data_IF_829855211267
#
_entry.id   IF_829855211267
#
_cell.length_a   1.000
_cell.length_b   1.000
_cell.length_c   1.000
_cell.angle_alpha   90.00
_cell.angle_beta   90.00
_cell.angle_gamma   90.00
#
_symmetry.space_group_name_H-M   'P 1'
#
loop_
_entity.id
_entity.type
_entity.pdbx_description
1 polymer ?
#
# COMPACT_ATOMS: atom_id res chain seq x y z
N UNK A 1 25.13 16.02 21.56
CA UNK A 1 24.08 16.94 22.32
C UNK A 1 25.20 15.65 23.35
N UNK A 2 25.03 16.34 25.01
CA UNK A 2 25.07 15.18 26.40
C UNK A 2 24.17 15.77 27.20
N UNK A 3 23.27 14.09 26.73
CA UNK A 3 22.46 13.92 27.76
C UNK A 3 22.58 13.55 29.01
N UNK A 4 21.45 13.62 30.27
CA UNK A 4 21.95 13.27 31.51
C UNK A 4 21.02 12.08 31.69
N UNK A 5 21.11 11.12 32.72
CA UNK A 5 20.59 10.19 33.21
C UNK A 5 19.06 10.10 33.31
N UNK A 6 18.69 10.92 33.96
CA UNK A 6 17.15 11.36 33.89
C UNK A 6 16.79 11.14 32.77
N UNK A 7 16.85 11.52 31.96
CA UNK A 7 16.56 11.75 30.15
C UNK A 7 16.26 10.40 29.62
N UNK A 8 17.43 9.65 29.68
CA UNK A 8 17.26 8.35 29.38
C UNK A 8 16.19 7.38 29.81
N UNK A 9 16.38 7.56 31.01
CA UNK A 9 15.10 7.02 31.91
C UNK A 9 13.62 7.31 31.69
N UNK A 10 13.57 8.71 31.22
CA UNK A 10 12.37 9.19 30.52
C UNK A 10 12.03 8.85 29.30
N UNK A 11 13.29 8.44 28.61
CA UNK A 11 12.81 8.13 27.04
C UNK A 11 12.86 6.51 26.69
N UNK A 12 13.48 5.80 27.85
CA UNK A 12 13.11 4.19 28.43
C UNK A 12 11.69 4.01 28.67
N UNK A 13 11.19 4.91 29.62
CA UNK A 13 10.10 4.54 29.82
C UNK A 13 8.81 5.08 28.88
N UNK A 14 9.27 5.45 27.67
CA UNK A 14 8.41 6.24 26.35
C UNK A 14 8.42 4.86 25.68
N UNK A 15 9.66 4.98 25.24
CA UNK A 15 9.64 3.48 24.15
C UNK A 15 8.69 2.14 24.92
N UNK A 16 9.05 1.76 26.20
CA UNK A 16 8.35 0.78 26.65
C UNK A 16 6.90 1.09 26.22
N UNK A 17 6.47 2.39 26.54
CA UNK A 17 4.89 2.54 26.36
C UNK A 17 4.38 2.02 24.89
N UNK A 18 5.75 2.03 23.77
CA UNK A 18 5.34 1.48 22.26
C UNK A 18 4.96 -0.11 22.28
N UNK A 19 5.20 -0.80 23.68
CA UNK A 19 4.64 -2.62 23.29
C UNK A 19 3.59 -2.16 23.80
N UNK A 20 2.60 -1.78 23.93
CA UNK A 20 1.26 -1.28 24.41
C UNK A 20 0.58 -1.94 23.07
N UNK A 21 1.12 -1.12 21.78
CA UNK A 21 0.61 -0.57 20.61
C UNK A 21 0.68 -2.19 19.72
N UNK A 22 -0.52 -2.68 19.50
CA UNK A 22 -0.66 -3.64 18.96
C UNK A 22 0.32 -4.10 17.86
N UNK A 23 -0.05 -3.80 16.97
CA UNK A 23 1.55 -3.68 15.82
C UNK A 23 2.47 -3.98 15.84
N UNK A 24 3.07 -3.04 17.16
CA UNK A 24 4.56 -2.91 17.80
C UNK A 24 5.10 -4.40 18.35
N UNK A 25 3.78 -4.65 19.44
CA UNK A 25 3.79 -6.23 19.90
C UNK A 25 4.28 -7.35 18.98
N UNK A 26 3.07 -7.09 17.99
CA UNK A 26 3.50 -8.30 16.74
C UNK A 26 4.65 -8.20 16.62
N UNK A 27 5.53 -7.30 15.98
CA UNK A 27 6.25 -7.20 15.45
C UNK A 27 7.73 -7.95 16.60
N UNK A 28 7.66 -7.44 17.56
CA UNK A 28 8.73 -7.72 18.73
C UNK A 28 8.65 -9.08 19.04
N UNK A 29 7.34 -9.38 18.99
CA UNK A 29 7.10 -10.85 18.98
C UNK A 29 7.63 -11.70 18.12
N UNK A 30 7.38 -11.73 16.71
CA UNK A 30 7.95 -12.14 15.34
C UNK A 30 9.42 -12.13 15.80
N UNK A 31 9.93 -11.34 16.16
CA UNK A 31 11.54 -11.77 16.55
C UNK A 31 12.24 -12.61 17.15
N UNK A 32 11.00 -12.93 18.27
CA UNK A 32 11.44 -13.58 19.16
C UNK A 32 11.27 -15.48 18.81
N UNK A 33 11.31 -15.45 17.86
CA UNK A 33 10.97 -16.81 17.51
C UNK A 33 11.27 -16.96 16.19
N UNK A 34 11.68 -18.18 15.23
CA UNK A 34 12.27 -18.54 14.04
C UNK A 34 10.58 -18.56 13.10
N UNK A 35 10.29 -17.49 12.36
CA UNK A 35 8.92 -17.93 11.37
C UNK A 35 9.33 -17.95 10.24
N UNK A 36 9.06 -19.00 9.00
CA UNK A 36 9.08 -19.65 8.14
C UNK A 36 9.30 -18.59 6.99
N UNK A 37 7.86 -17.85 7.14
CA UNK A 37 7.66 -16.73 6.08
C UNK A 37 8.58 -15.12 6.53
N UNK A 38 9.43 -15.23 7.62
CA UNK A 38 10.18 -14.65 7.78
C UNK A 38 11.77 -14.67 7.37
N UNK A 39 12.03 -16.02 6.89
CA UNK A 39 13.21 -16.31 6.82
C UNK A 39 13.34 -16.37 5.60
N UNK A 40 12.56 -16.73 4.42
CA UNK A 40 12.55 -17.39 3.02
C UNK A 40 12.96 -15.88 2.61
N UNK A 41 13.77 -15.69 2.03
CA UNK A 41 13.17 -14.27 0.46
C UNK A 41 12.79 -14.92 -0.18
N UNK A 42 12.10 -13.55 -0.75
CA UNK A 42 11.18 -13.50 -1.91
C UNK A 42 11.50 -12.95 -2.89
N UNK A 43 12.24 -13.48 -4.37
CA UNK A 43 12.88 -12.41 -4.99
C UNK A 43 12.18 -11.21 -5.97
N UNK A 44 12.84 -9.96 -5.71
CA UNK A 44 12.28 -9.00 -6.75
C UNK A 44 11.57 -9.26 -8.07
N UNK A 45 10.05 -8.97 -8.01
CA UNK A 45 9.12 -9.11 -9.24
C UNK A 45 9.70 -7.90 -10.30
N UNK A 46 9.83 -8.34 -11.47
CA UNK A 46 9.81 -7.35 -12.68
C UNK A 46 9.05 -7.01 -13.42
N UNK A 47 7.96 -6.59 -12.62
CA UNK A 47 6.41 -5.75 -13.20
C UNK A 47 5.46 -5.15 -12.44
N UNK A 48 5.06 -3.88 -12.72
CA UNK A 48 4.00 -3.75 -11.88
C UNK A 48 2.26 -4.22 -12.03
N UNK A 49 2.66 -5.12 -12.30
CA UNK A 49 0.87 -6.19 -13.10
C UNK A 49 1.26 -7.73 -12.65
N UNK A 50 3.18 -7.88 -12.87
CA UNK A 50 3.14 -9.57 -12.15
C UNK A 50 2.74 -9.43 -10.70
N UNK A 51 1.98 -10.64 -10.66
CA UNK A 51 1.44 -11.51 -9.52
C UNK A 51 3.50 -11.82 -8.43
N UNK A 52 3.38 -11.42 -6.98
CA UNK A 52 4.36 -11.50 -5.97
C UNK A 52 4.21 -13.26 -6.09
N UNK A 53 6.14 -13.32 -5.85
CA UNK A 53 6.61 -15.02 -5.51
C UNK A 53 6.04 -14.76 -3.94
N UNK A 54 5.24 -14.18 -3.15
CA UNK A 54 4.66 -14.01 -1.70
C UNK A 54 3.34 -14.55 -2.23
N UNK A 55 3.05 -13.97 -3.32
CA UNK A 55 1.23 -14.05 -2.85
C UNK A 55 1.15 -15.46 -3.44
N UNK A 56 2.11 -16.00 -4.88
CA UNK A 56 2.27 -17.79 -4.94
C UNK A 56 2.17 -18.06 -4.28
N UNK A 57 3.38 -18.29 -3.57
CA UNK A 57 3.42 -19.20 -2.04
C UNK A 57 1.92 -18.98 -0.75
N UNK A 58 1.70 -17.71 -0.83
CA UNK A 58 0.58 -17.85 0.01
C UNK A 58 -0.67 -18.53 -0.31
N UNK A 59 -0.93 -18.55 -1.52
CA UNK A 59 -1.90 -19.75 -2.64
C UNK A 59 -1.84 -20.91 -1.92
N UNK A 60 -0.34 -21.68 -2.39
CA UNK A 60 -0.11 -22.64 -2.05
C UNK A 60 0.06 -23.41 -0.80
N UNK A 61 0.08 -22.48 -0.14
CA UNK A 61 -0.48 -22.39 1.86
C UNK A 61 -1.50 -22.49 1.96
N UNK A 62 -2.70 -21.75 1.22
CA UNK A 62 -3.82 -22.02 1.52
C UNK A 62 -4.42 -23.39 0.83
N UNK A 63 -4.31 -23.32 -0.57
CA UNK A 63 -4.23 -24.77 -1.18
C UNK A 63 -3.84 -26.34 -0.34
N UNK A 64 -3.39 -26.18 0.16
CA UNK A 64 -2.25 -26.89 1.41
C UNK A 64 -3.79 -27.08 2.48
N UNK A 65 -3.72 -25.92 2.95
CA UNK A 65 -5.20 -25.98 4.16
C UNK A 65 -6.54 -26.63 4.13
N UNK A 66 -7.03 -25.66 2.83
CA UNK A 66 -8.37 -26.64 2.32
C UNK A 66 -8.48 -28.01 1.94
N UNK A 67 -7.18 -28.24 1.23
CA UNK A 67 -6.79 -30.07 0.77
C UNK A 67 -6.76 -31.10 1.95
N UNK A 68 -8.70 -31.83 2.20
CA UNK A 68 -8.43 -32.99 3.03
C UNK A 68 -7.70 -34.07 2.81
N UNK A 69 -6.84 -34.32 1.58
CA UNK A 69 -6.08 -35.17 1.21
C UNK A 69 -4.87 -34.94 1.82
N UNK A 70 -4.19 -33.74 1.69
CA UNK A 70 -2.78 -33.67 2.44
C UNK A 70 -2.33 -33.79 3.78
N UNK A 71 -0.96 -33.89 4.24
CA UNK A 71 -0.70 -34.81 5.11
C UNK A 71 -0.96 -33.46 6.56
N UNK A 72 -1.63 -32.53 6.38
CA UNK A 72 -1.79 -31.81 8.18
C UNK A 72 -2.98 -32.62 8.55
N UNK A 73 -3.39 -33.37 8.42
CA UNK A 73 -4.60 -34.09 8.92
C UNK A 73 -6.01 -33.57 9.38
N UNK A 74 -6.25 -32.32 8.93
CA UNK A 74 -7.87 -31.22 8.98
C UNK A 74 -8.98 -31.43 8.86
N UNK A 75 -8.75 -33.00 7.45
CA UNK A 75 -10.12 -32.65 6.89
C UNK A 75 -10.35 -31.40 6.23
N UNK A 76 -11.42 -31.19 5.48
CA UNK A 76 -11.99 -30.25 4.83
C UNK A 76 -12.46 -28.95 5.82
N UNK A 77 -11.98 -28.77 7.14
CA UNK A 77 -12.46 -27.98 8.28
C UNK A 77 -12.11 -26.76 7.85
N UNK A 78 -11.19 -26.38 6.79
CA UNK A 78 -10.75 -24.63 6.76
C UNK A 78 -11.67 -24.11 5.04
N UNK A 79 -12.03 -25.37 4.28
CA UNK A 79 -12.65 -24.60 3.34
C UNK A 79 -14.30 -24.40 3.76
N UNK A 80 -14.78 -25.82 4.77
CA UNK A 80 -15.69 -25.57 5.14
C UNK A 80 -16.30 -24.49 6.11
N UNK A 81 -15.13 -23.58 6.92
CA UNK A 81 -15.56 -22.64 7.59
C UNK A 81 -15.64 -21.19 6.44
N UNK A 82 -14.56 -21.42 5.08
CA UNK A 82 -14.35 -20.98 4.25
C UNK A 82 -15.62 -20.35 3.68
N UNK A 83 -16.16 -21.38 3.42
CA UNK A 83 -17.67 -21.49 2.98
C UNK A 83 -18.61 -21.11 3.50
N UNK A 84 -18.82 -21.20 4.77
CA UNK A 84 -19.72 -21.13 5.65
C UNK A 84 -19.70 -19.48 6.27
N UNK A 85 -18.39 -18.97 6.01
CA UNK A 85 -18.48 -17.81 6.20
C UNK A 85 -18.92 -16.37 5.02
N UNK A 86 -19.40 -17.08 4.06
CA UNK A 86 -19.79 -16.53 2.71
C UNK A 86 -21.55 -16.73 2.79
N UNK A 87 -21.60 -17.58 3.88
CA UNK A 87 -23.47 -18.03 3.83
C UNK A 87 -23.78 -19.29 2.54
N UNK A 88 -22.33 -19.98 2.45
CA UNK A 88 -22.48 -20.77 1.67
C UNK A 88 -23.20 -22.57 2.85
N UNK A 89 -23.28 -23.36 1.88
CA UNK A 89 -23.74 -24.80 2.78
C UNK A 89 -22.57 -25.95 2.12
N UNK A 90 -22.00 -25.97 3.22
CA UNK A 90 -20.66 -27.92 2.87
C UNK A 90 -20.88 -28.62 4.38
N UNK A 91 -20.29 -29.55 4.14
CA UNK A 91 -20.24 -30.54 5.45
C UNK A 91 -18.92 -30.60 5.57
N UNK A 92 -18.18 -30.42 7.13
CA UNK A 92 -17.52 -30.70 7.74
C UNK A 92 -17.03 -32.17 8.11
N UNK A 93 -16.26 -32.37 7.20
CA UNK A 93 -15.62 -34.03 6.75
C UNK A 93 -14.01 -33.85 7.20
N UNK A 94 -13.82 -34.70 8.57
CA UNK A 94 -12.84 -34.80 9.10
C UNK A 94 -11.74 -35.72 8.67
N UNK A 95 -12.42 -36.49 8.02
CA UNK A 95 -11.33 -37.61 6.96
C UNK A 95 -10.97 -36.76 5.62
N UNK A 96 -10.18 -38.25 5.20
CA UNK A 96 -9.91 -37.86 3.99
C UNK A 96 -10.71 -38.25 2.81
N UNK A 97 -11.21 -37.43 1.94
CA UNK A 97 -12.01 -37.70 0.87
C UNK A 97 -11.35 -37.69 -0.46
N UNK A 98 -11.40 -38.89 -1.03
CA UNK A 98 -10.68 -38.99 -2.65
C UNK A 98 -11.62 -38.12 -3.58
N UNK A 99 -12.38 -37.39 -3.58
CA UNK A 99 -13.83 -36.86 -4.49
C UNK A 99 -13.29 -35.21 -3.89
N UNK A 100 -12.43 -34.88 -3.23
CA UNK A 100 -11.63 -33.55 -2.53
C UNK A 100 -11.02 -33.29 -3.76
N UNK A 101 -10.31 -32.24 -4.58
CA UNK A 101 -9.64 -31.83 -4.85
C UNK A 101 -9.45 -30.29 -4.84
N UNK A 102 -8.05 -29.92 -4.56
CA UNK A 102 -7.56 -29.03 -4.33
C UNK A 102 -6.12 -28.59 -5.03
N UNK A 103 -6.31 -27.41 -6.10
CA UNK A 103 -4.94 -27.16 -7.18
C UNK A 103 -4.31 -25.28 -6.72
N UNK A 104 -3.80 -25.54 -6.80
CA UNK A 104 -3.48 -23.67 -6.96
C UNK A 104 -2.62 -23.46 -8.28
N UNK A 105 -3.17 -22.54 -8.59
CA UNK A 105 -2.76 -21.83 -9.67
C UNK A 105 -3.72 -22.53 -10.98
N UNK A 106 -4.66 -23.18 -10.69
CA UNK A 106 -5.07 -24.05 -11.76
C UNK A 106 -6.68 -22.92 -12.90
N UNK A 107 -6.55 -22.86 -14.55
CA UNK A 107 -6.84 -21.97 -15.33
C UNK A 107 -6.81 -20.58 -14.35
N UNK A 108 -5.61 -20.34 -14.04
CA UNK A 108 -4.76 -19.17 -13.75
C UNK A 108 -5.55 -18.30 -12.28
N UNK A 109 -6.40 -19.59 -11.35
CA UNK A 109 -6.96 -19.10 -10.35
C UNK A 109 -6.38 -19.82 -8.88
N UNK A 110 -5.81 -18.92 -8.27
CA UNK A 110 -5.18 -19.18 -7.20
C UNK A 110 -5.36 -19.74 -6.19
N UNK A 111 -6.58 -20.36 -6.13
CA UNK A 111 -7.03 -21.75 -5.24
C UNK A 111 -8.25 -21.90 -5.61
N UNK A 112 -8.63 -23.35 -6.26
CA UNK A 112 -9.30 -24.02 -6.85
C UNK A 112 -9.67 -25.37 -6.18
N UNK A 113 -11.26 -25.33 -5.01
CA UNK A 113 -11.46 -26.48 -4.14
C UNK A 113 -12.44 -27.11 -4.88
N UNK A 114 -12.37 -28.64 -5.35
CA UNK A 114 -13.67 -29.28 -5.89
C UNK A 114 -13.96 -30.73 -4.79
N UNK A 115 -15.21 -30.24 -4.21
CA UNK A 115 -15.41 -31.50 -3.74
C UNK A 115 -16.92 -31.89 -4.39
N UNK A 116 -16.74 -33.34 -5.18
CA UNK A 116 -18.01 -33.80 -5.86
C UNK A 116 -18.65 -34.45 -5.01
N UNK A 117 -18.72 -34.99 -3.83
CA UNK A 117 -19.19 -35.69 -2.67
C UNK A 117 -20.28 -35.13 -2.35
N UNK A 118 -19.99 -33.55 -2.29
CA UNK A 118 -21.20 -32.45 -1.61
C UNK A 118 -21.37 -31.59 -2.55
N UNK A 119 -21.17 -31.86 -4.18
CA UNK A 119 -21.21 -30.90 -5.37
C UNK A 119 -20.99 -29.54 -4.91
N UNK A 120 -19.81 -29.35 -4.33
CA UNK A 120 -19.29 -27.85 -4.03
C UNK A 120 -17.98 -27.73 -4.89
N UNK A 121 -17.85 -26.22 -5.08
CA UNK A 121 -16.85 -25.55 -5.53
C UNK A 121 -16.39 -24.32 -4.96
N UNK A 122 -15.10 -24.27 -4.95
CA UNK A 122 -14.74 -22.81 -4.16
C UNK A 122 -13.66 -22.54 -4.92
N UNK A 123 -13.83 -20.79 -5.62
CA UNK A 123 -12.24 -20.46 -6.23
C UNK A 123 -12.03 -19.53 -5.22
N UNK A 124 -10.79 -18.86 -5.11
CA UNK A 124 -10.28 -18.23 -4.03
C UNK A 124 -9.13 -17.31 -5.05
N UNK A 125 -9.52 -16.00 -4.91
CA UNK A 125 -8.15 -14.88 -5.56
C UNK A 125 -7.55 -14.55 -4.28
N UNK A 126 -6.14 -14.20 -4.56
CA UNK A 126 -5.63 -13.57 -3.44
C UNK A 126 -4.47 -12.66 -3.47
N UNK A 127 -5.22 -11.41 -3.29
CA UNK A 127 -4.19 -10.55 -3.25
C UNK A 127 -3.46 -9.77 -2.07
N UNK A 128 -2.38 -9.71 -1.78
CA UNK A 128 -1.26 -9.20 -0.87
C UNK A 128 -1.04 -7.52 -0.86
N UNK A 129 -0.91 -6.67 -1.84
CA UNK A 129 -0.52 -5.31 -2.08
C UNK A 129 -1.40 -5.15 -3.78
N UNK A 130 -1.14 -5.87 -4.07
CA UNK A 130 -1.48 -5.23 -5.82
C UNK A 130 -3.35 -5.75 -5.93
N UNK A 131 -3.68 -4.45 -6.75
CA UNK A 131 -5.68 -4.62 -6.96
C UNK A 131 -5.58 -5.36 -7.88
N UNK A 132 -6.93 -5.83 -7.95
CA UNK A 132 -7.64 -6.74 -8.96
C UNK A 132 -7.08 -6.31 -10.50
N UNK A 133 -6.77 -6.91 -11.09
CA UNK A 133 -6.09 -7.23 -12.21
C UNK A 133 -7.59 -6.63 -13.72
N UNK A 134 -6.68 -5.58 -14.64
CA UNK A 134 -7.63 -5.47 -15.49
C UNK A 134 -6.82 -5.97 -16.67
N UNK A 135 -7.61 -6.93 -17.72
CA UNK A 135 -6.74 -7.29 -18.96
C UNK A 135 -7.04 -6.42 -19.80
N UNK A 136 -6.23 -6.84 -20.65
CA UNK A 136 -6.09 -5.68 -21.83
C UNK A 136 -7.19 -5.06 -22.64
N UNK A 137 -8.52 -5.58 -22.41
CA UNK A 137 -9.88 -5.70 -23.23
C UNK A 137 -10.68 -4.96 -22.11
N UNK A 138 -9.87 -4.52 -20.76
CA UNK A 138 -10.83 -3.86 -20.02
C UNK A 138 -11.36 -4.66 -19.35
N UNK A 139 -11.23 -6.03 -19.47
CA UNK A 139 -12.62 -7.13 -18.89
C UNK A 139 -11.64 -7.53 -16.93
N UNK A 140 -12.49 -7.18 -16.13
CA UNK A 140 -12.31 -7.18 -14.73
C UNK A 140 -11.47 -9.22 -15.34
N UNK A 141 -10.38 -9.45 -14.35
CA UNK A 141 -9.55 -10.92 -13.72
C UNK A 141 -10.91 -11.47 -13.02
N UNK A 142 -11.74 -10.65 -11.88
CA UNK A 142 -12.71 -11.59 -11.30
C UNK A 142 -14.13 -12.34 -12.15
N UNK A 143 -14.20 -11.99 -13.33
CA UNK A 143 -15.30 -12.11 -14.73
C UNK A 143 -14.77 -13.24 -15.24
N UNK A 144 -13.55 -13.36 -15.78
CA UNK A 144 -12.76 -14.12 -16.69
C UNK A 144 -12.81 -15.54 -15.60
N UNK A 145 -12.31 -15.40 -14.57
CA UNK A 145 -12.30 -16.26 -13.22
C UNK A 145 -13.68 -17.51 -13.21
N UNK A 146 -14.70 -16.20 -13.14
CA UNK A 146 -15.53 -17.22 -13.02
C UNK A 146 -16.72 -17.92 -14.30
N UNK A 147 -16.17 -17.15 -15.57
CA UNK A 147 -16.88 -17.86 -16.52
C UNK A 147 -15.83 -19.11 -17.08
N UNK A 148 -15.05 -19.17 -16.17
CA UNK A 148 -14.42 -20.33 -16.53
C UNK A 148 -14.41 -21.16 -15.46
N UNK A 149 -14.94 -21.34 -14.31
CA UNK A 149 -15.58 -22.32 -13.24
C UNK A 149 -16.98 -22.63 -13.64
N UNK A 150 -17.71 -21.64 -14.45
CA UNK A 150 -18.76 -21.92 -14.90
C UNK A 150 -18.93 -22.89 -15.94
N UNK A 151 -18.17 -23.05 -16.97
CA UNK A 151 -17.77 -23.19 -18.15
C UNK A 151 -17.72 -24.69 -17.73
N UNK A 152 -16.29 -24.75 -17.28
CA UNK A 152 -15.39 -25.48 -16.86
C UNK A 152 -15.65 -26.91 -16.01
N UNK A 153 -16.26 -26.14 -14.95
CA UNK A 153 -16.69 -27.12 -13.57
C UNK A 153 -17.79 -27.71 -13.14
N UNK A 154 -18.49 -26.50 -13.86
CA UNK A 154 -20.25 -26.59 -13.52
C UNK A 154 -20.71 -26.95 -15.01
N UNK A 155 -20.52 -26.78 -16.24
CA UNK A 155 -20.41 -27.21 -17.52
C UNK A 155 -20.58 -29.30 -17.27
N UNK A 156 -19.55 -29.14 -16.88
CA UNK A 156 -19.28 -30.98 -16.50
C UNK A 156 -20.30 -31.34 -15.75
N UNK A 157 -21.34 -30.56 -14.46
CA UNK A 157 -22.05 -30.96 -13.69
C UNK A 157 -22.80 -30.09 -12.97
N UNK A 158 -23.92 -30.18 -13.30
CA UNK A 158 -24.70 -28.65 -13.13
C UNK A 158 -25.29 -28.68 -11.56
N UNK A 159 -25.15 -29.65 -10.89
CA UNK A 159 -25.68 -30.06 -9.52
C UNK A 159 -24.60 -29.15 -8.35
N UNK A 160 -23.53 -29.03 -9.14
CA UNK A 160 -22.56 -28.07 -8.34
C UNK A 160 -22.33 -26.59 -8.09
N UNK A 161 -21.96 -26.69 -6.87
CA UNK A 161 -22.52 -25.00 -6.34
C UNK A 161 -21.08 -24.49 -6.45
N UNK A 162 -20.80 -22.87 -6.77
CA UNK A 162 -19.74 -22.55 -7.15
C UNK A 162 -20.11 -21.26 -5.77
N UNK A 163 -18.53 -21.12 -5.11
CA UNK A 163 -18.76 -19.97 -4.31
C UNK A 163 -17.41 -19.41 -4.61
N UNK A 164 -17.55 -18.24 -4.41
CA UNK A 164 -16.10 -17.27 -5.32
C UNK A 164 -15.72 -16.50 -3.90
N UNK A 165 -14.35 -16.54 -3.85
CA UNK A 165 -13.87 -15.64 -2.19
C UNK A 165 -13.07 -14.57 -3.31
N UNK A 166 -12.91 -13.21 -2.55
CA UNK A 166 -11.80 -12.56 -3.27
C UNK A 166 -10.73 -12.18 -1.71
N UNK A 167 -10.04 -12.64 -1.65
CA UNK A 167 -9.00 -12.88 -0.34
C UNK A 167 -8.05 -11.60 -0.48
N UNK A 168 -8.48 -10.69 0.07
CA UNK A 168 -7.12 -9.04 0.67
C UNK A 168 -7.40 -8.83 1.92
N UNK A 169 -6.06 -8.44 2.19
CA UNK A 169 -5.89 -7.87 3.49
C UNK A 169 -6.90 -7.04 4.56
N UNK A 170 -7.73 -6.19 3.84
CA UNK A 170 -8.16 -4.89 4.31
C UNK A 170 -9.96 -5.50 3.66
N UNK A 171 -9.82 -6.45 3.11
CA UNK A 171 -11.72 -6.65 2.66
C UNK A 171 -11.71 -5.78 1.28
N UNK A 172 -10.99 -5.69 0.72
CA UNK A 172 -11.12 -4.98 -0.62
C UNK A 172 -12.19 -5.23 -1.63
N UNK A 173 -13.33 -4.50 -1.86
CA UNK A 173 -14.35 -4.53 -2.63
C UNK A 173 -14.01 -5.88 -4.28
N UNK A 174 -14.50 -6.39 -4.57
CA UNK A 174 -14.34 -6.81 -5.67
C UNK A 174 -15.21 -6.33 -7.27
N UNK A 175 -14.54 -6.13 -8.39
CA UNK A 175 -15.39 -5.59 -9.10
C UNK A 175 -16.66 -6.30 -9.68
N UNK A 176 -16.50 -7.79 -9.36
CA UNK A 176 -17.76 -8.71 -9.82
C UNK A 176 -18.41 -8.94 -7.98
N UNK A 177 -20.25 -8.78 -8.49
CA UNK A 177 -20.68 -9.07 -7.24
C UNK A 177 -21.28 -10.57 -6.92
N UNK A 178 -20.29 -11.43 -7.41
CA UNK A 178 -20.52 -12.74 -7.37
C UNK A 178 -18.98 -13.01 -6.54
N UNK A 179 -18.06 -12.66 -6.05
CA UNK A 179 -17.10 -12.41 -5.44
C UNK A 179 -17.32 -11.70 -4.22
N UNK A 180 -17.13 -12.56 -3.11
CA UNK A 180 -17.24 -12.03 -1.67
C UNK A 180 -15.96 -11.84 -1.04
N UNK A 181 -16.01 -10.58 -0.51
CA UNK A 181 -14.52 -9.97 -0.39
C UNK A 181 -14.48 -10.56 0.99
N UNK A 182 -13.67 -10.89 1.56
CA UNK A 182 -13.14 -11.55 2.63
C UNK A 182 -11.56 -10.90 3.49
N UNK A 183 -11.55 -10.78 4.34
CA UNK A 183 -10.34 -9.85 4.81
C UNK A 183 -8.99 -11.08 5.65
N UNK A 184 -7.76 -10.69 5.30
CA UNK A 184 -6.53 -11.58 6.19
C UNK A 184 -7.55 -11.83 7.67
N UNK A 185 -7.84 -10.66 8.52
CA UNK A 185 -8.44 -10.50 9.70
C UNK A 185 -9.30 -12.08 10.04
N UNK A 186 -10.43 -12.03 9.07
CA UNK A 186 -11.23 -13.08 8.33
C UNK A 186 -10.72 -14.87 8.70
N UNK A 187 -9.74 -14.47 7.92
CA UNK A 187 -8.93 -15.81 7.74
C UNK A 187 -8.01 -16.23 9.10
N UNK A 188 -7.40 -15.37 9.64
CA UNK A 188 -6.47 -15.58 11.15
C UNK A 188 -7.36 -16.06 12.03
N UNK A 189 -8.70 -15.58 11.87
CA UNK A 189 -9.77 -16.11 13.05
C UNK A 189 -10.23 -17.48 12.78
N UNK A 190 -10.39 -17.72 11.31
CA UNK A 190 -10.28 -19.12 11.16
C UNK A 190 -9.28 -19.89 11.56
N UNK A 191 -8.09 -19.62 11.21
CA UNK A 191 -7.09 -20.14 11.32
C UNK A 191 -6.96 -20.48 12.88
N UNK A 192 -7.16 -18.88 14.29
CA UNK A 192 -7.34 -19.62 15.34
C UNK A 192 -7.77 -20.52 15.49
N UNK A 193 -9.51 -20.60 15.50
CA UNK A 193 -10.39 -21.45 15.60
C UNK A 193 -9.94 -22.63 15.17
N UNK A 194 -9.13 -23.14 14.22
CA UNK A 194 -8.77 -24.52 13.86
C UNK A 194 -7.77 -24.95 14.64
N UNK A 195 -6.86 -24.15 15.29
CA UNK A 195 -5.86 -24.10 15.89
C UNK A 195 -5.91 -24.97 17.24
N UNK A 196 -7.13 -23.97 17.95
CA UNK A 196 -7.71 -24.13 19.10
C UNK A 196 -8.43 -25.42 19.49
N UNK A 197 -9.41 -25.60 18.30
CA UNK A 197 -9.80 -26.60 18.47
C UNK A 197 -9.89 -28.12 17.77
N UNK A 198 -8.89 -28.19 16.83
CA UNK A 198 -8.94 -29.37 15.92
C UNK A 198 -7.13 -30.10 16.20
N UNK A 199 -6.36 -29.41 16.61
CA UNK A 199 -4.93 -29.67 16.44
C UNK A 199 -4.85 -29.99 18.05
N UNK A 200 -5.69 -30.01 19.06
CA UNK A 200 -5.91 -31.07 20.08
C UNK A 200 -5.75 -32.36 20.58
N UNK A 201 -6.63 -32.63 19.28
CA UNK A 201 -6.23 -34.39 19.49
C UNK A 201 -5.19 -35.00 19.01
N UNK A 202 -4.72 -36.10 19.91
CA UNK A 202 -3.46 -36.92 20.05
C UNK A 202 -3.28 -37.84 18.83
N UNK A 203 -4.38 -37.57 17.76
CA UNK A 203 -4.53 -38.46 16.60
C UNK A 203 -4.08 -37.81 15.39
N UNK A 204 -3.82 -36.89 15.34
CA UNK A 204 -3.53 -36.04 14.01
C UNK A 204 -1.91 -35.99 13.81
N UNK A 205 -1.43 -36.93 12.82
CA UNK A 205 -0.49 -36.81 12.08
C UNK A 205 0.47 -35.44 12.24
N UNK A 206 1.45 -35.39 12.81
CA UNK A 206 2.48 -33.95 12.25
C UNK A 206 1.89 -32.70 12.96
N UNK A 207 0.31 -33.25 14.19
CA UNK A 207 -0.13 -32.04 14.55
C UNK A 207 1.06 -30.81 14.86
N UNK A 208 2.07 -30.93 15.88
CA UNK A 208 3.44 -30.50 15.70
C UNK A 208 3.67 -29.49 14.79
N UNK A 209 3.59 -29.85 13.63
CA UNK A 209 4.24 -29.52 12.52
C UNK A 209 3.36 -28.51 12.28
N UNK A 210 1.92 -29.10 11.98
CA UNK A 210 1.13 -28.59 11.05
C UNK A 210 0.33 -26.90 11.88
N UNK A 211 0.44 -27.24 13.23
CA UNK A 211 0.69 -26.02 14.06
C UNK A 211 1.18 -25.24 14.33
N UNK A 212 2.70 -25.26 13.80
CA UNK A 212 3.86 -24.48 13.31
C UNK A 212 3.78 -23.80 12.30
N UNK A 213 3.72 -24.41 11.12
CA UNK A 213 2.80 -24.06 10.05
C UNK A 213 1.77 -23.29 9.85
N UNK A 214 0.94 -23.55 10.09
CA UNK A 214 -0.48 -22.57 10.66
C UNK A 214 -0.06 -21.32 11.12
N UNK A 215 0.53 -21.55 12.45
CA UNK A 215 1.34 -20.15 13.55
C UNK A 215 2.09 -19.39 12.38
N UNK A 216 2.87 -19.65 11.74
CA UNK A 216 3.72 -18.69 10.96
C UNK A 216 2.77 -18.26 10.00
N UNK A 217 2.02 -18.50 9.13
CA UNK A 217 1.13 -18.11 7.80
C UNK A 217 0.27 -17.20 8.80
N UNK A 218 -0.42 -17.83 9.85
CA UNK A 218 -1.12 -17.10 10.75
C UNK A 218 -0.80 -15.41 10.47
N UNK A 219 0.83 -15.62 11.31
CA UNK A 219 1.47 -14.09 11.65
C UNK A 219 1.96 -13.16 10.39
N UNK A 220 2.44 -14.05 9.36
CA UNK A 220 2.93 -13.20 8.15
C UNK A 220 1.15 -12.86 7.32
N UNK A 221 0.24 -13.49 7.68
CA UNK A 221 -0.92 -12.56 7.45
C UNK A 221 -1.28 -11.49 8.15
N UNK A 222 -0.77 -11.43 9.65
CA UNK A 222 -1.28 -10.76 10.79
C UNK A 222 -0.14 -9.37 10.41
N UNK A 223 1.37 -9.95 10.26
CA UNK A 223 2.28 -8.92 9.61
C UNK A 223 2.05 -8.07 8.50
N UNK A 224 1.28 -8.57 7.53
CA UNK A 224 0.32 -7.93 6.14
C UNK A 224 -0.83 -7.39 6.65
N UNK A 225 -1.51 -7.16 7.50
CA UNK A 225 -2.83 -6.05 7.79
C UNK A 225 -2.07 -5.17 8.55
N UNK A 226 -1.05 -5.30 9.86
CA UNK A 226 -0.31 -4.99 10.58
C UNK A 226 0.05 -3.49 9.74
N UNK A 227 1.25 -4.03 8.41
CA UNK A 227 1.89 -2.98 7.87
C UNK A 227 0.73 -2.04 7.41
N UNK A 228 -0.02 -2.44 6.92
CA UNK A 228 -1.12 -1.75 6.16
C UNK A 228 -2.14 -0.89 6.72
N UNK A 229 -2.48 -0.79 8.47
CA UNK A 229 -3.50 -0.47 8.59
C UNK A 229 -2.60 0.61 10.21
N UNK A 230 -1.03 0.08 10.07
CA UNK A 230 -0.33 0.73 11.05
C UNK A 230 -0.69 2.64 11.37
N UNK A 231 -1.05 2.75 12.28
CA UNK A 231 -1.47 4.60 12.12
C UNK A 231 0.22 4.34 13.21
N UNK A 232 1.00 5.46 13.23
CA UNK A 232 1.83 6.56 13.20
C UNK A 232 1.88 7.44 14.67
N UNK A 233 0.77 7.70 14.63
CA UNK A 233 0.37 9.05 15.28
C UNK A 233 1.15 9.02 17.20
N UNK A 234 1.09 7.67 17.39
CA UNK A 234 1.37 7.21 18.83
C UNK A 234 2.85 7.63 18.87
N UNK A 235 3.58 7.16 17.65
CA UNK A 235 4.53 7.61 17.69
C UNK A 235 5.26 8.57 17.59
N UNK A 236 4.35 9.52 16.76
CA UNK A 236 4.96 10.94 16.38
C UNK A 236 4.77 12.15 17.86
N UNK A 237 3.72 11.84 18.45
CA UNK A 237 2.97 12.32 19.66
C UNK A 237 4.15 12.14 20.59
N UNK A 238 4.88 11.13 21.07
CA UNK A 238 5.30 10.60 21.62
C UNK A 238 6.55 11.08 22.29
N UNK A 239 7.63 11.24 21.68
CA UNK A 239 8.71 12.01 21.67
C UNK A 239 8.97 13.36 20.94
N UNK A 240 9.45 14.16 21.94
CA UNK A 240 10.16 15.63 21.65
C UNK A 240 10.87 15.60 20.55
N UNK A 241 11.55 16.85 20.01
CA UNK A 241 12.39 16.45 18.71
C UNK A 241 14.21 16.21 19.44
N UNK A 242 14.18 16.85 20.84
CA UNK A 242 15.61 16.19 21.46
C UNK A 242 15.73 14.91 21.59
N UNK A 243 14.40 13.89 21.48
CA UNK A 243 14.47 12.82 21.59
C UNK A 243 14.58 11.73 20.23
N UNK A 244 13.49 12.46 19.48
CA UNK A 244 13.69 11.92 17.74
C UNK A 244 15.56 11.93 17.63
N UNK A 245 16.29 13.21 17.68
CA UNK A 245 17.47 13.16 17.78
C UNK A 245 18.43 12.24 18.14
N UNK A 246 18.00 11.92 19.59
CA UNK A 246 18.70 10.52 20.46
C UNK A 246 18.74 9.39 19.93
N UNK A 247 17.42 9.03 19.03
CA UNK A 247 16.45 8.37 18.41
C UNK A 247 17.23 8.03 17.14
N UNK A 248 18.07 8.87 16.69
CA UNK A 248 18.30 8.42 15.13
C UNK A 248 19.71 8.33 15.50
N UNK A 249 20.81 8.88 16.63
CA UNK A 249 21.95 8.64 17.38
C UNK A 249 22.10 7.02 17.68
N UNK A 250 21.28 6.70 18.50
CA UNK A 250 20.97 5.70 18.82
C UNK A 250 20.96 4.45 17.73
N UNK A 251 19.84 4.92 16.86
CA UNK A 251 19.84 4.06 15.90
C UNK A 251 20.83 3.76 15.05
N UNK A 252 22.16 4.59 15.19
CA UNK A 252 22.96 4.19 14.00
C UNK A 252 24.09 3.84 14.76
N UNK A 253 23.91 4.23 16.50
CA UNK A 253 24.96 2.82 17.19
C UNK A 253 24.81 1.80 16.71
N UNK A 254 23.87 1.77 17.03
CA UNK A 254 23.12 0.15 17.27
C UNK A 254 23.44 -0.79 15.71
N UNK A 255 23.10 -0.45 14.66
CA UNK A 255 23.66 -0.40 13.35
C UNK A 255 25.00 -0.80 12.81
N UNK A 256 25.55 0.09 13.53
CA UNK A 256 27.16 0.20 12.97
C UNK A 256 28.03 -0.41 13.72
N UNK A 257 27.37 -0.99 14.88
CA UNK A 257 28.23 -1.53 16.12
C UNK A 257 29.21 -0.80 16.61
N UNK A 258 29.07 0.51 16.67
CA UNK A 258 29.92 1.65 17.21
C UNK A 258 29.90 1.65 18.68
N UNK A 259 30.60 1.26 19.40
CA UNK A 259 30.44 1.38 20.66
C UNK A 259 30.71 3.21 21.12
N UNK A 260 28.97 3.62 21.23
CA UNK A 260 29.60 4.90 21.50
C UNK A 260 28.82 5.47 23.23
N UNK A 261 28.79 6.76 23.05
CA UNK A 261 28.35 7.19 24.34
C UNK A 261 27.11 6.82 24.79
N UNK A 262 26.20 6.79 23.81
CA UNK A 262 24.80 7.46 23.90
C UNK A 262 24.22 5.73 24.71
N UNK A 263 24.74 4.47 23.44
CA UNK A 263 24.47 3.13 23.98
C UNK A 263 24.79 2.76 25.38
N UNK A 264 26.19 3.25 25.95
CA UNK A 264 26.84 2.49 26.52
C UNK A 264 25.73 3.81 28.19
N UNK A 265 25.56 4.72 28.01
CA UNK A 265 24.51 5.33 29.14
C UNK A 265 23.18 4.50 28.74
N UNK A 266 22.72 4.12 27.54
CA UNK A 266 21.39 3.87 27.74
C UNK A 266 20.86 1.96 28.28
N UNK A 267 22.32 1.49 28.48
CA UNK A 267 22.38 0.09 28.81
C UNK A 267 22.56 0.55 30.36
N UNK A 268 22.99 1.10 30.66
CA UNK A 268 23.14 1.55 32.38
C UNK A 268 21.59 1.85 32.69
N UNK A 269 20.28 2.04 31.89
CA UNK A 269 19.34 2.09 32.28
C UNK A 269 18.19 1.41 31.96
N UNK A 270 18.59 0.31 31.29
CA UNK A 270 17.46 -1.02 31.23
C UNK A 270 18.45 -2.23 30.90
N UNK A 271 17.71 -3.23 31.55
CA UNK A 271 17.69 -4.67 30.71
C UNK A 271 17.23 -5.44 29.46
N UNK A 272 16.17 -4.59 29.27
CA UNK A 272 15.06 -4.70 28.00
C UNK A 272 14.95 -5.52 26.74
N UNK A 273 15.53 -6.41 26.37
CA UNK A 273 16.14 -6.37 24.73
C UNK A 273 15.17 -6.05 23.66
N UNK A 274 14.03 -5.77 23.91
CA UNK A 274 13.31 -4.78 22.95
C UNK A 274 13.18 -3.65 22.75
N UNK A 275 14.71 -3.11 23.54
CA UNK A 275 14.38 -1.36 23.10
C UNK A 275 15.38 -1.19 22.33
N UNK A 276 16.27 -2.05 21.71
CA UNK A 276 17.08 -1.92 20.23
C UNK A 276 16.15 -2.16 19.41
N UNK A 277 15.05 -2.67 19.02
CA UNK A 277 14.34 -3.05 18.66
C UNK A 277 12.81 -1.52 18.08
N UNK A 278 13.22 -1.02 19.24
CA UNK A 278 12.09 -0.01 19.28
C UNK A 278 12.40 1.00 18.83
N UNK A 279 14.03 1.40 19.05
CA UNK A 279 14.42 2.39 18.68
C UNK A 279 15.02 1.93 17.02
N UNK A 280 14.89 1.19 16.82
CA UNK A 280 15.17 1.11 15.38
C UNK A 280 14.11 0.85 14.64
N UNK A 281 12.59 0.97 15.07
CA UNK A 281 11.49 0.87 14.43
C UNK A 281 10.78 2.12 14.32
N UNK A 282 11.40 2.78 15.58
CA UNK A 282 10.91 4.38 15.38
C UNK A 282 12.12 5.37 14.75
N UNK A 283 13.23 5.08 14.30
CA UNK A 283 13.67 5.48 13.17
C UNK A 283 13.37 5.10 12.10
N UNK A 284 12.60 3.83 11.72
CA UNK A 284 12.35 3.55 10.23
C UNK A 284 11.06 4.57 9.85
N UNK A 285 9.95 4.76 10.93
CA UNK A 285 9.18 5.11 10.87
C UNK A 285 9.23 7.04 10.84
N UNK A 286 9.93 7.46 11.55
CA UNK A 286 10.95 8.62 11.22
C UNK A 286 11.29 8.61 9.55
N UNK A 287 11.71 7.83 9.22
CA UNK A 287 12.45 7.72 8.20
C UNK A 287 11.12 7.72 7.16
N UNK A 288 9.99 6.67 7.10
CA UNK A 288 8.89 6.49 6.24
C UNK A 288 8.32 8.11 6.45
N UNK A 289 8.33 8.69 7.48
CA UNK A 289 7.40 10.06 7.37
C UNK A 289 8.13 11.42 6.37
N UNK A 290 9.54 11.01 5.91
CA UNK A 290 9.95 11.92 5.57
C UNK A 290 10.12 11.32 3.83
N UNK A 291 9.67 9.96 3.77
CA UNK A 291 9.46 9.71 2.50
C UNK A 291 8.27 8.92 2.11
N UNK A 292 6.72 9.38 2.63
CA UNK A 292 5.73 8.96 2.38
C UNK A 292 5.54 9.32 0.91
N UNK A 293 5.52 8.59 0.24
CA UNK A 293 5.39 8.97 -1.52
C UNK A 293 3.52 8.28 -1.73
N UNK A 294 2.91 8.16 -1.14
CA UNK A 294 1.84 7.81 -1.29
C UNK A 294 0.90 8.66 -2.43
N UNK A 295 -0.17 8.61 -3.22
CA UNK A 295 -0.85 9.38 -4.01
C UNK A 295 -1.78 10.47 -2.86
N UNK A 296 -2.24 11.29 -3.25
CA UNK A 296 -3.01 12.22 -2.45
C UNK A 296 -4.03 12.76 -3.71
N UNK A 297 -5.09 11.87 -3.08
CA UNK A 297 -5.76 12.31 -4.61
C UNK A 297 -6.43 13.63 -4.64
N UNK A 298 -6.58 14.98 -3.43
CA UNK A 298 -7.00 15.69 -3.54
C UNK A 298 -5.72 16.96 -4.37
N UNK A 299 -4.31 16.29 -4.67
CA UNK A 299 -2.87 16.86 -5.12
C UNK A 299 -3.61 16.08 -6.80
N UNK A 300 -4.04 15.26 -7.15
CA UNK A 300 -3.86 14.35 -8.33
C UNK A 300 -5.48 15.32 -8.65
N UNK A 301 -6.41 15.87 -8.17
CA UNK A 301 -7.40 16.64 -8.81
C UNK A 301 -7.15 17.85 -8.76
N UNK A 302 -6.13 18.48 -8.55
CA UNK A 302 -5.66 19.60 -8.12
C UNK A 302 -4.27 19.75 -9.52
N UNK A 303 -3.76 18.95 -10.15
CA UNK A 303 -2.69 18.63 -11.01
C UNK A 303 -3.78 18.52 -12.18
N UNK A 304 -4.97 18.08 -12.78
CA UNK A 304 -5.76 17.75 -12.91
C UNK A 304 -6.36 18.82 -13.54
N UNK A 305 -6.74 19.56 -12.48
CA UNK A 305 -7.82 20.80 -12.58
C UNK A 305 -6.61 21.75 -13.12
N UNK A 306 -5.55 22.36 -13.07
CA UNK A 306 -4.08 23.08 -13.83
C UNK A 306 -3.88 22.54 -15.16
N UNK A 307 -3.71 20.86 -15.20
CA UNK A 307 -3.73 20.39 -16.94
C UNK A 307 -5.15 21.52 -17.31
N UNK A 308 -6.19 20.92 -17.48
CA UNK A 308 -7.65 20.94 -17.90
C UNK A 308 -7.35 22.83 -17.80
N UNK A 309 -6.98 23.76 -16.72
CA UNK A 309 -6.99 25.37 -17.35
C UNK A 309 -6.01 25.79 -18.04
N UNK A 310 -4.50 24.82 -18.56
CA UNK A 310 -3.66 25.07 -19.38
C UNK A 310 -4.04 24.43 -20.70
N UNK A 311 -4.75 23.05 -20.82
CA UNK A 311 -5.11 22.66 -22.10
C UNK A 311 -5.79 23.24 -23.24
N UNK A 312 -5.36 23.38 -24.22
CA UNK A 312 -6.21 23.44 -25.63
C UNK A 312 -7.22 22.75 -25.86
N UNK A 313 -6.82 21.58 -26.34
CA UNK A 313 -7.83 20.21 -26.77
C UNK A 313 -8.10 19.41 -25.72
N UNK A 314 -7.90 19.23 -24.53
CA UNK A 314 -8.00 18.02 -23.55
C UNK A 314 -8.50 18.37 -22.22
N UNK A 315 -9.57 17.74 -21.54
CA UNK A 315 -10.37 17.80 -20.38
C UNK A 315 -10.34 16.35 -19.84
N UNK A 316 -9.70 16.61 -18.60
CA UNK A 316 -9.30 15.42 -18.04
C UNK A 316 -10.57 15.36 -17.32
N UNK A 317 -11.35 14.22 -16.31
CA UNK A 317 -12.01 14.13 -16.01
C UNK A 317 -11.22 13.85 -14.46
N UNK A 318 -12.10 14.60 -13.52
CA UNK A 318 -11.49 14.95 -11.92
C UNK A 318 -11.33 13.88 -11.13
N UNK A 319 -12.18 12.49 -11.59
CA UNK A 319 -12.33 11.34 -10.20
C UNK A 319 -11.17 10.88 -10.43
N UNK A 320 -10.74 10.73 -8.85
CA UNK A 320 -9.45 10.20 -8.58
C UNK A 320 -9.25 8.69 -9.20
N UNK A 321 -10.45 7.97 -9.13
CA UNK A 321 -10.21 6.56 -9.70
C UNK A 321 -9.57 6.59 -10.67
N UNK A 322 -10.13 7.44 -11.70
CA UNK A 322 -9.43 6.93 -13.32
C UNK A 322 -8.04 7.15 -13.39
N UNK A 323 -7.29 5.92 -14.20
CA UNK A 323 -6.09 6.14 -14.99
C UNK A 323 -6.19 7.32 -15.94
N UNK A 324 -5.07 8.13 -16.34
CA UNK A 324 -5.14 8.46 -18.23
C UNK A 324 -3.95 7.84 -19.34
N UNK A 325 -4.00 7.32 -20.31
CA UNK A 325 -3.49 6.96 -21.42
C UNK A 325 -2.37 8.01 -21.06
N UNK A 326 -1.08 7.69 -21.67
CA UNK A 326 0.37 8.56 -21.90
C UNK A 326 0.01 9.66 -23.01
N UNK A 327 -1.14 9.74 -23.97
CA UNK A 327 -1.66 9.97 -24.96
C UNK A 327 -2.36 11.25 -24.08
N UNK A 328 -3.64 10.71 -23.34
CA UNK A 328 -4.32 11.70 -23.10
C UNK A 328 -3.55 12.67 -21.83
N UNK A 329 -2.48 12.46 -21.35
CA UNK A 329 -1.92 13.22 -20.13
C UNK A 329 -1.32 14.32 -20.95
N UNK A 330 -1.18 14.25 -22.18
CA UNK A 330 -0.67 15.58 -23.32
C UNK A 330 -1.33 16.72 -24.28
N UNK A 331 -0.98 17.43 -23.51
CA UNK A 331 -1.74 18.59 -24.57
C UNK A 331 -1.12 19.66 -24.76
N UNK A 332 -1.50 20.47 -26.27
CA UNK A 332 -1.01 22.01 -26.65
C UNK A 332 -1.77 23.03 -25.46
N UNK A 333 -0.46 23.69 -25.20
CA UNK A 333 -1.16 24.96 -24.05
C UNK A 333 -2.39 25.84 -24.98
N UNK A 334 -3.27 26.62 -24.00
CA UNK A 334 -3.95 27.46 -24.76
C UNK A 334 -3.44 28.57 -25.43
N UNK A 335 -3.56 28.84 -26.70
CA UNK A 335 -3.00 30.09 -27.84
C UNK A 335 -2.96 31.06 -26.41
N UNK A 336 -4.66 31.91 -26.41
CA UNK A 336 -4.25 33.15 -25.33
C UNK A 336 -3.72 33.09 -24.39
N UNK A 337 -3.76 32.20 -23.22
CA UNK A 337 -2.50 32.09 -22.57
C UNK A 337 -0.95 32.36 -23.08
N UNK A 338 -0.43 31.77 -23.84
CA UNK A 338 0.95 31.70 -24.57
C UNK A 338 1.05 33.05 -24.92
N UNK A 339 -0.50 33.76 -25.38
CA UNK A 339 -0.20 35.25 -25.96
C UNK A 339 -0.13 36.36 -24.77
N UNK A 340 -1.45 36.37 -23.78
CA UNK A 340 -0.90 36.93 -22.58
C UNK A 340 0.42 37.09 -21.48
N UNK A 341 1.12 36.34 -21.79
CA UNK A 341 2.13 35.55 -20.57
C UNK A 341 3.21 35.33 -21.60
N UNK A 342 3.38 35.77 -22.49
CA UNK A 342 4.49 35.59 -23.77
C UNK A 342 5.63 34.43 -23.42
N UNK A 343 5.00 33.38 -23.40
CA UNK A 343 5.06 31.98 -22.62
C UNK A 343 5.87 31.36 -24.01
N UNK A 344 7.00 31.21 -23.66
CA UNK A 344 8.04 30.00 -25.10
C UNK A 344 8.19 28.57 -24.57
N UNK A 345 6.50 28.25 -23.92
CA UNK A 345 6.15 26.47 -23.19
C UNK A 345 4.86 26.56 -24.33
N UNK A 346 4.54 25.69 -24.81
CA UNK A 346 3.77 25.40 -25.83
C UNK A 346 2.89 24.08 -25.49
N UNK A 347 3.28 22.95 -24.83
CA UNK A 347 2.51 21.31 -24.56
C UNK A 347 2.68 21.45 -22.78
N UNK A 348 1.91 20.97 -22.22
CA UNK A 348 1.64 20.91 -20.88
C UNK A 348 1.38 19.37 -20.76
N UNK A 349 1.75 18.59 -19.70
CA UNK A 349 1.90 17.45 -19.76
C UNK A 349 1.37 17.07 -18.24
N UNK A 350 0.99 16.09 -17.98
CA UNK A 350 0.80 15.51 -16.79
C UNK A 350 1.77 14.56 -16.53
N UNK A 351 2.25 14.16 -15.20
CA UNK A 351 3.20 13.26 -15.06
C UNK A 351 2.26 11.42 -14.97
N UNK A 352 3.35 10.71 -15.38
CA UNK A 352 2.86 9.62 -14.91
C UNK A 352 3.09 8.62 -13.85
N UNK A 353 2.45 7.40 -13.58
CA UNK A 353 2.46 7.06 -12.12
C UNK A 353 1.30 7.83 -10.87
N UNK A 354 1.55 8.61 -10.41
CA UNK A 354 0.73 8.99 -8.73
C UNK A 354 0.23 10.19 -9.53
N UNK A 355 0.40 10.55 -10.70
CA UNK A 355 -0.32 12.07 -11.40
C UNK A 355 -0.45 13.51 -10.20
N UNK A 356 0.84 13.18 -9.64
CA UNK A 356 0.84 14.41 -8.78
C UNK A 356 1.88 15.72 -9.02
N UNK A 357 1.91 15.50 -10.20
CA UNK A 357 2.67 16.88 -11.07
C UNK A 357 2.67 16.83 -12.20
N UNK A 358 3.27 17.92 -13.07
CA UNK A 358 3.04 18.37 -14.01
C UNK A 358 4.21 19.30 -14.75
N UNK A 359 4.08 19.07 -16.18
CA UNK A 359 5.50 19.44 -16.87
C UNK A 359 4.82 20.63 -18.01
N UNK A 360 5.07 21.98 -18.08
CA UNK A 360 5.46 22.70 -19.22
C UNK A 360 6.35 22.12 -20.06
N UNK A 361 6.28 22.09 -21.49
CA UNK A 361 7.64 22.18 -22.05
C UNK A 361 7.59 23.24 -23.22
N UNK A 362 8.49 23.33 -23.12
CA UNK A 362 9.67 24.57 -24.27
C UNK A 362 9.79 24.03 -25.61
N UNK A 363 9.34 25.03 -26.93
CA UNK A 363 9.39 24.72 -27.78
C UNK A 363 10.00 24.26 -28.14
N UNK A 364 11.40 24.35 -27.73
CA UNK A 364 13.13 23.87 -28.28
C UNK A 364 13.33 22.24 -27.79
N UNK A 365 12.33 22.24 -26.64
CA UNK A 365 12.39 21.16 -25.99
C UNK A 365 14.10 20.62 -24.81
N UNK A 366 14.47 22.03 -24.92
CA UNK A 366 15.34 21.82 -23.80
C UNK A 366 15.32 22.43 -22.05
N UNK A 367 14.41 22.54 -21.80
CA UNK A 367 14.03 22.73 -20.95
C UNK A 367 12.59 23.13 -20.58
N UNK A 368 12.14 22.77 -19.45
CA UNK A 368 10.87 21.92 -18.99
C UNK A 368 10.39 23.00 -17.48
N UNK A 369 9.55 23.27 -17.27
CA UNK A 369 8.62 23.67 -16.02
C UNK A 369 8.13 22.68 -15.31
N UNK A 370 8.44 22.51 -13.98
CA UNK A 370 7.88 20.89 -13.55
C UNK A 370 7.11 21.61 -12.14
N UNK A 371 5.86 21.30 -11.75
CA UNK A 371 5.09 21.54 -10.15
C UNK A 371 4.70 20.44 -10.44
N UNK A 372 4.31 19.93 -8.66
CA UNK A 372 4.11 18.95 -8.15
C UNK A 372 3.56 19.39 -6.60
N UNK A 373 2.53 18.45 -6.38
CA UNK A 373 2.18 18.00 -4.79
C UNK A 373 2.83 17.10 -3.79
N UNK A 374 2.48 16.93 -2.97
CA UNK A 374 3.33 15.88 -1.72
C UNK A 374 2.26 14.99 -1.36
N UNK A 375 2.41 14.18 -0.79
CA UNK A 375 1.62 13.02 -0.05
C UNK A 375 0.84 13.50 0.92
N UNK A 376 0.95 14.48 1.04
CA UNK A 376 0.10 15.06 2.68
C UNK A 376 -0.90 16.49 1.90
N UNK A 377 -0.83 16.62 0.64
CA UNK A 377 -2.03 17.59 -0.03
C UNK A 377 -0.85 18.75 0.38
N UNK A 378 0.25 19.50 0.23
CA UNK A 378 1.38 20.31 0.73
C UNK A 378 1.44 20.43 -1.38
N UNK A 379 1.14 21.90 -1.38
CA UNK A 379 1.27 22.57 -2.86
C UNK A 379 2.42 23.79 -2.93
N UNK A 380 2.95 23.93 -3.62
CA UNK A 380 4.37 22.62 -4.62
C UNK A 380 4.92 22.20 -3.37
N UNK A 381 5.17 20.91 -3.75
CA UNK A 381 5.74 20.26 -2.90
C UNK A 381 7.32 20.91 -2.33
N UNK A 382 8.13 21.02 -3.97
CA UNK A 382 9.64 21.27 -4.25
C UNK A 382 9.92 22.93 -4.99
N UNK A 383 8.81 23.52 -4.73
CA UNK A 383 8.87 24.64 -5.47
C UNK A 383 7.98 24.09 -6.98
N UNK A 384 7.50 25.23 -7.59
CA UNK A 384 7.50 25.51 -8.99
C UNK A 384 9.41 25.80 -9.79
N UNK A 385 9.69 24.83 -10.30
CA UNK A 385 10.80 24.98 -10.69
C UNK A 385 11.30 24.69 -12.32
N UNK A 386 12.29 25.03 -13.30
CA UNK A 386 12.89 25.36 -14.51
C UNK A 386 13.88 24.44 -13.89
N UNK A 387 13.66 23.14 -15.29
CA UNK A 387 14.45 21.62 -15.57
C UNK A 387 15.00 22.12 -16.59
N UNK A 388 16.51 21.89 -16.45
CA UNK A 388 17.18 21.39 -18.02
C UNK A 388 16.87 20.07 -18.58
N UNK A 389 17.66 20.06 -19.57
CA UNK A 389 17.56 18.63 -21.17
C UNK A 389 17.57 17.30 -19.83
N UNK A 390 18.92 17.86 -19.16
CA UNK A 390 19.27 16.72 -18.03
C UNK A 390 18.41 16.59 -16.66
N UNK A 391 17.50 17.39 -16.71
CA UNK A 391 16.38 17.14 -15.90
C UNK A 391 16.53 17.95 -14.21
N UNK A 392 18.09 18.70 -14.44
CA UNK A 392 18.66 19.52 -13.30
C UNK A 392 17.81 20.81 -12.65
N UNK A 393 17.57 21.22 -12.16
CA UNK A 393 16.87 22.00 -11.34
C UNK A 393 18.24 23.45 -11.85
N UNK A 394 17.78 23.92 -12.90
CA UNK A 394 18.10 25.65 -12.85
C UNK A 394 17.38 26.76 -12.62
N UNK A 395 16.34 26.31 -12.22
CA UNK A 395 15.91 27.89 -11.36
C UNK A 395 14.37 27.36 -10.37
N UNK A 396 14.27 28.30 -9.29
CA UNK A 396 13.27 27.88 -8.90
C UNK A 396 11.95 29.59 -8.62
N UNK A 397 10.81 29.23 -8.71
CA UNK A 397 9.90 30.59 -8.74
C UNK A 397 10.22 31.16 -7.09
N UNK A 398 10.23 32.27 -7.14
CA UNK A 398 10.16 33.27 -5.93
C UNK A 398 8.63 33.42 -5.37
N UNK A 399 7.81 33.26 -6.62
CA UNK A 399 6.24 33.72 -6.36
C UNK A 399 5.39 33.14 -5.83
N UNK A 400 5.36 32.33 -6.05
CA UNK A 400 4.74 30.35 -5.22
C UNK A 400 6.18 30.03 -4.05
N UNK A 401 5.87 30.11 -3.03
CA UNK A 401 6.41 29.51 -1.87
C UNK A 401 6.68 27.81 -1.82
N UNK A 402 7.09 27.33 -1.53
CA UNK A 402 7.10 25.67 -1.11
C UNK A 402 6.37 25.72 -0.03
N UNK A 403 5.12 24.95 -0.41
CA UNK A 403 4.23 24.31 0.68
C UNK A 403 3.03 25.34 0.93
N UNK A 404 3.12 26.23 0.05
CA UNK A 404 2.37 27.21 0.49
C UNK A 404 0.96 26.74 0.66
N UNK A 405 0.49 26.13 -0.04
CA UNK A 405 -0.95 25.69 0.28
C UNK A 405 -1.06 24.30 0.65
N UNK A 406 -2.12 24.29 0.65
CA UNK A 406 -2.62 22.69 1.41
C UNK A 406 -4.16 22.39 1.24
N UNK A 407 -4.18 21.15 0.24
CA UNK A 407 -5.14 20.79 -0.58
C UNK A 407 -5.79 19.86 0.01
N UNK A 408 -7.24 19.64 0.13
CA UNK A 408 -8.30 18.96 0.56
C UNK A 408 -9.23 18.61 -0.40
N UNK A 409 -9.79 17.67 0.07
CA UNK A 409 -10.95 17.28 -1.54
C UNK A 409 -12.38 17.59 -1.33
N UNK A 410 -12.64 18.31 0.08
CA UNK A 410 -13.84 18.99 -0.45
C UNK A 410 -13.99 20.27 -0.34
N UNK A 411 -12.62 20.90 -0.41
CA UNK A 411 -12.52 22.25 -0.71
C UNK A 411 -12.06 22.05 -2.50
N UNK A 412 -11.63 21.38 -2.62
CA UNK A 412 -10.59 21.69 -4.11
C UNK A 412 -11.69 20.55 -5.23
N UNK A 413 -12.43 20.05 -4.75
CA UNK A 413 -14.41 19.91 -5.47
C UNK A 413 -14.85 21.07 -6.10
N UNK A 414 -14.81 21.20 -4.61
CA UNK A 414 -15.95 23.36 -4.60
C UNK A 414 -14.93 23.96 -5.41
N UNK A 415 -13.31 23.90 -6.03
CA UNK A 415 -12.67 24.91 -6.58
C UNK A 415 -12.30 25.84 -5.80
N UNK A 416 -11.50 25.84 -4.68
CA UNK A 416 -11.44 26.35 -3.24
C UNK A 416 -10.22 25.51 -2.88
N UNK A 417 -9.05 26.62 -2.25
CA UNK A 417 -7.80 25.87 -2.01
C UNK A 417 -7.48 26.44 -0.63
N UNK A 418 -6.80 25.69 0.22
CA UNK A 418 -6.54 26.35 1.52
C UNK A 418 -4.86 27.22 1.22
N UNK A 419 -5.06 27.60 2.59
CA UNK A 419 -3.35 28.47 2.36
C UNK A 419 -2.92 28.23 3.65
N UNK A 420 -1.20 27.99 3.90
CA UNK A 420 -0.90 27.20 5.38
C UNK A 420 -1.34 28.26 6.38
N UNK A 421 -1.74 29.71 5.68
CA UNK A 421 -2.33 30.73 7.13
C UNK A 421 -3.23 30.54 7.25
N UNK A 422 -4.65 29.52 6.69
CA UNK A 422 -5.61 28.74 6.86
C UNK A 422 -6.81 29.74 6.36
N UNK A 423 -5.98 30.67 5.15
CA UNK A 423 -7.32 31.42 4.41
C UNK A 423 -7.96 30.37 3.27
N UNK A 424 -8.97 30.76 2.49
CA UNK A 424 -9.39 29.75 1.51
C UNK A 424 -8.95 31.06 0.29
N UNK A 425 -8.74 29.91 -0.87
CA UNK A 425 -8.61 30.79 -1.91
C UNK A 425 -9.36 30.03 -3.45
N UNK A 426 -10.23 30.95 -4.14
CA UNK A 426 -10.61 30.41 -5.04
C UNK A 426 -9.85 29.85 -6.36
N UNK A 427 -9.88 28.41 -7.16
CA UNK A 427 -8.90 27.61 -7.79
C UNK A 427 -8.54 28.92 -9.24
N UNK A 428 -9.18 29.16 -9.47
CA UNK A 428 -9.16 30.67 -10.41
C UNK A 428 -7.94 31.47 -10.29
N UNK A 429 -8.29 32.14 -8.64
CA UNK A 429 -7.12 33.07 -8.51
C UNK A 429 -6.17 32.62 -8.00
N UNK A 430 -5.84 31.66 -7.95
CA UNK A 430 -4.76 30.89 -7.73
C UNK A 430 -3.92 30.85 -8.77
N UNK A 431 -4.63 30.57 -9.80
CA UNK A 431 -3.73 30.43 -11.08
C UNK A 431 -3.61 31.52 -11.88
N UNK A 432 -4.24 32.78 -11.48
CA UNK A 432 -4.01 33.51 -12.72
C UNK A 432 -3.04 34.59 -11.75
N UNK A 433 -3.21 34.93 -9.92
CA UNK A 433 -2.64 35.72 -9.39
C UNK A 433 -1.31 35.39 -8.75
N UNK A 434 -1.15 33.42 -9.41
CA UNK A 434 0.70 33.00 -8.08
C UNK A 434 0.71 31.87 -9.22
N UNK A 435 -0.36 30.84 -9.86
CA UNK A 435 0.57 29.98 -10.51
C UNK A 435 1.41 30.70 -11.92
N UNK A 436 0.96 31.29 -12.51
CA UNK A 436 0.80 31.83 -13.97
C UNK A 436 2.00 32.78 -14.16
N UNK A 437 1.99 33.90 -12.82
CA UNK A 437 2.90 34.70 -12.46
C UNK A 437 4.20 33.84 -11.88
N UNK A 438 4.23 32.46 -11.68
CA UNK A 438 5.26 32.02 -11.20
C UNK A 438 5.65 31.26 -12.31
N UNK A 439 5.06 30.80 -13.45
CA UNK A 439 5.09 30.35 -14.77
C UNK A 439 5.86 31.42 -15.55
N UNK A 440 5.33 32.37 -15.37
CA UNK A 440 5.87 34.23 -16.21
C UNK A 440 7.42 34.02 -16.04
N UNK A 441 7.49 34.23 -14.51
CA UNK A 441 8.77 34.37 -13.81
C UNK A 441 9.77 33.47 -14.12
N UNK A 442 9.42 32.31 -14.11
CA UNK A 442 10.41 31.11 -14.93
C UNK A 442 10.66 30.89 -16.50
N UNK A 443 9.50 31.62 -17.05
CA UNK A 443 9.56 31.56 -18.97
C UNK A 443 10.99 33.29 -18.86
N UNK A 444 10.53 33.93 -18.18
CA UNK A 444 11.66 35.22 -18.32
C UNK A 444 13.11 35.01 -17.41
N UNK A 445 13.29 34.31 -16.96
CA UNK A 445 14.83 33.72 -16.66
C UNK A 445 15.46 33.38 -17.48
N UNK A 446 14.89 33.20 -18.65
CA UNK A 446 16.10 32.66 -19.98
C UNK A 446 17.01 33.70 -20.25
N UNK A 447 16.68 34.96 -19.35
CA UNK A 447 17.80 36.13 -19.68
C UNK A 447 19.18 36.56 -19.01
N UNK A 448 19.34 35.72 -18.06
CA UNK A 448 20.83 35.78 -17.55
C UNK A 448 21.63 34.70 -17.16
#
# INVERSE_FOLDING_TARGET
MTYQTAQYQAYVTKLQQLKNIGWINNQLQLKKKPNFWSILEYGEQKGLQARSAHETRSSKMLRWLVDANENHGLGNIVAHKLITLIGGNSTFEPEKNKAIKATAEDMDIDVLYKDFSQNVCLAIEVKQFAKEGITSDDVSQLDKYKELVEERVIGENTAIQPYYIYLTPLKDKPSNSHWHAVSYEQLITIIDHVLANQLTASTIPYAADTKKLMTDFKEDLQRTVDYLQKDHTEIKELFSEQEKELTLALAEEIQHEAGTKHLAELDANHTDCDIYDLILLVKDYMKAQKQNHAPNDAVRILMRKIFNYLSATKQLPTDELLTHSANDRIAPIKPALIAQYNLAYDKVELTGGKGQGLYLHNVDGKKRIYLSGDAHGHFPNDSIQLLNEDKKISGKAQHVKNKQYLIKNEQIVENTIGTKEGATLAFDDMMEAHIMQAIKELNDAKGS
#
